data_IF_017943818001
#
_entry.id   IF_017943818001
#
_cell.length_a   1.000
_cell.length_b   1.000
_cell.length_c   1.000
_cell.angle_alpha   90.00
_cell.angle_beta   90.00
_cell.angle_gamma   90.00
#
_symmetry.space_group_name_H-M   'P 1'
#
loop_
_entity.id
_entity.type
_entity.pdbx_description
1 polymer ?
#
# COMPACT_ATOMS: atom_id res chain seq x y z
N UNK A 1 -23.92 -21.83 14.64
CA UNK A 1 -23.93 -21.09 15.34
C UNK A 1 -22.04 -20.60 14.96
N UNK A 2 -22.08 -19.66 13.70
CA UNK A 2 -20.94 -19.29 13.12
C UNK A 2 -20.31 -18.17 14.13
N UNK A 3 -19.05 -17.92 14.67
CA UNK A 3 -18.68 -17.23 14.84
C UNK A 3 -18.09 -16.21 13.98
N UNK A 4 -19.12 -15.18 13.87
CA UNK A 4 -18.54 -14.16 13.33
C UNK A 4 -17.16 -13.32 13.83
N UNK A 5 -15.94 -13.64 13.61
CA UNK A 5 -14.71 -13.44 13.78
C UNK A 5 -14.94 -11.61 13.22
N UNK A 6 -15.26 -10.72 14.18
CA UNK A 6 -15.33 -9.28 13.67
C UNK A 6 -13.58 -8.98 14.22
N UNK A 7 -12.87 -8.66 12.82
CA UNK A 7 -11.45 -8.30 12.82
C UNK A 7 -11.58 -6.92 13.26
N UNK A 8 -10.94 -6.21 14.34
CA UNK A 8 -10.73 -5.51 15.13
C UNK A 8 -10.50 -4.00 14.32
N UNK A 9 -10.43 -3.91 13.15
CA UNK A 9 -10.85 -2.95 12.22
C UNK A 9 -12.27 -2.65 11.58
N UNK A 10 -13.00 -3.67 11.84
CA UNK A 10 -14.24 -3.45 12.07
C UNK A 10 -14.93 -1.58 12.42
N UNK A 11 -14.99 -0.97 12.08
CA UNK A 11 -15.21 0.62 12.41
C UNK A 11 -14.79 1.46 11.82
N UNK A 12 -13.72 1.80 11.19
CA UNK A 12 -13.24 3.17 10.30
C UNK A 12 -14.09 2.55 8.84
N UNK A 13 -14.73 3.73 8.60
CA UNK A 13 -15.21 4.04 7.10
C UNK A 13 -14.40 3.26 6.00
N UNK A 14 -14.72 2.45 5.76
CA UNK A 14 -13.48 1.50 4.43
C UNK A 14 -13.92 2.32 3.46
N UNK A 15 -14.29 3.16 3.13
CA UNK A 15 -14.54 3.99 1.61
C UNK A 15 -12.84 4.76 1.51
N UNK A 16 -12.59 5.12 2.52
CA UNK A 16 -11.22 5.94 3.10
C UNK A 16 -10.66 5.84 3.88
N UNK A 17 -10.26 4.65 4.31
CA UNK A 17 -8.95 3.49 5.01
C UNK A 17 -7.62 3.21 4.21
N UNK A 18 -6.69 4.03 4.43
CA UNK A 18 -5.61 3.17 3.85
C UNK A 18 -4.53 2.40 4.95
N UNK A 19 -4.15 1.36 5.09
CA UNK A 19 -3.50 0.28 5.85
C UNK A 19 -1.98 0.43 5.55
N UNK A 20 -1.27 0.50 6.45
CA UNK A 20 0.51 0.48 6.31
C UNK A 20 0.72 -0.28 7.66
N UNK A 21 2.30 -0.23 7.72
CA UNK A 21 2.97 -1.17 8.59
C UNK A 21 2.42 -0.49 9.88
N UNK A 22 2.40 -1.24 10.87
CA UNK A 22 2.35 -0.74 12.20
C UNK A 22 3.68 -0.83 12.81
N UNK A 23 4.80 -1.21 12.23
CA UNK A 23 6.55 -1.18 13.21
C UNK A 23 6.69 -0.28 12.02
N UNK A 24 6.83 -0.30 10.84
CA UNK A 24 8.07 0.56 9.91
C UNK A 24 6.98 1.00 8.62
N UNK A 25 5.73 2.44 9.53
CA UNK A 25 4.98 3.59 8.32
C UNK A 25 5.97 4.11 7.20
N UNK A 26 5.79 4.15 6.03
CA UNK A 26 6.36 4.53 4.89
C UNK A 26 6.75 6.22 5.01
N UNK A 27 7.93 7.03 5.06
CA UNK A 27 8.31 7.94 4.99
C UNK A 27 6.94 9.13 4.65
N UNK A 28 6.99 8.72 3.51
CA UNK A 28 5.90 9.31 2.31
C UNK A 28 4.66 9.52 2.93
N UNK A 29 4.17 8.72 3.80
CA UNK A 29 3.15 8.35 4.68
C UNK A 29 2.46 9.79 4.95
N UNK A 30 3.18 11.08 5.76
CA UNK A 30 2.61 12.42 6.00
C UNK A 30 1.97 12.92 4.95
N UNK A 31 2.93 12.81 3.67
CA UNK A 31 2.61 14.48 2.23
C UNK A 31 1.30 13.39 1.56
N UNK A 32 1.56 11.97 1.77
CA UNK A 32 0.43 10.59 0.92
C UNK A 32 -1.07 11.45 1.77
N UNK A 33 -0.99 11.10 2.85
CA UNK A 33 -2.11 11.65 3.53
C UNK A 33 -2.92 12.71 3.59
N UNK A 34 -1.65 14.18 3.56
CA UNK A 34 -2.22 15.39 3.19
C UNK A 34 -3.09 15.37 1.81
N UNK A 35 -2.72 14.62 0.75
CA UNK A 35 -2.91 14.94 -1.07
C UNK A 35 -4.30 14.03 -1.24
N UNK A 36 -4.61 12.53 -0.56
CA UNK A 36 -5.34 11.37 -0.69
C UNK A 36 -6.55 11.62 0.70
N UNK A 37 -6.46 12.03 1.58
CA UNK A 37 -7.36 12.45 2.69
C UNK A 37 -8.14 10.93 3.35
N UNK A 38 -7.06 10.34 3.90
CA UNK A 38 -7.85 9.38 3.99
C UNK A 38 -7.35 9.00 5.86
N UNK A 39 -8.19 8.42 6.45
CA UNK A 39 -7.71 7.73 7.58
C UNK A 39 -6.92 6.33 7.35
N UNK A 40 -5.63 6.66 8.44
CA UNK A 40 -4.68 5.48 8.46
C UNK A 40 -4.83 4.37 9.38
N UNK A 41 -5.26 3.08 9.18
CA UNK A 41 -5.20 2.31 10.36
C UNK A 41 -3.49 1.02 10.03
N UNK A 42 -3.20 1.35 11.65
CA UNK A 42 -1.90 0.88 11.12
C UNK A 42 -1.52 -1.15 11.71
N UNK A 43 -1.99 -1.57 10.71
CA UNK A 43 -1.81 -3.12 10.89
C UNK A 43 -0.82 -3.78 10.64
N UNK A 44 0.11 -4.87 11.22
CA UNK A 44 1.17 -5.67 11.28
C UNK A 44 0.97 -6.40 10.24
N UNK A 45 1.83 -7.34 9.47
CA UNK A 45 1.57 -8.62 8.58
C UNK A 45 1.51 -7.69 7.13
N UNK A 46 2.39 -7.86 5.84
CA UNK A 46 2.05 -7.59 4.86
C UNK A 46 0.74 -8.60 4.42
N UNK A 47 0.51 -9.72 4.89
CA UNK A 47 -0.89 -11.03 4.34
C UNK A 47 -1.71 -10.05 4.90
N UNK A 48 -2.21 -9.61 6.00
CA UNK A 48 -2.81 -8.74 6.58
C UNK A 48 -3.61 -7.96 6.16
N UNK A 49 -2.83 -6.84 5.78
CA UNK A 49 -2.91 -5.92 4.87
C UNK A 49 -3.25 -5.82 3.36
N UNK A 50 -3.12 -7.10 3.06
CA UNK A 50 -3.72 -7.13 1.88
C UNK A 50 -5.17 -7.45 2.11
N UNK A 51 -5.52 -8.46 2.94
CA UNK A 51 -6.78 -9.12 3.43
C UNK A 51 -7.88 -8.22 3.94
N UNK A 52 -7.38 -6.95 4.37
CA UNK A 52 -8.25 -5.97 4.74
C UNK A 52 -8.55 -4.92 3.16
N UNK A 53 -7.57 -5.20 2.33
CA UNK A 53 -7.98 -4.17 1.10
C UNK A 53 -9.18 -5.60 0.22
N UNK A 54 -8.65 -6.86 0.17
CA UNK A 54 -9.37 -7.50 -0.32
C UNK A 54 -11.05 -8.16 0.14
N UNK A 55 -11.02 -7.83 1.40
CA UNK A 55 -12.39 -7.70 2.53
C UNK A 55 -13.08 -6.84 2.63
N UNK A 56 -12.80 -5.78 1.72
CA UNK A 56 -14.09 -4.59 1.98
C UNK A 56 -13.04 -3.77 3.43
N UNK A 57 -12.50 -4.15 4.27
CA UNK A 57 -11.90 -3.01 5.49
C UNK A 57 -11.16 -2.01 5.54
N UNK A 58 -10.39 -2.15 3.99
CA UNK A 58 -9.75 -0.71 3.57
C UNK A 58 -9.14 -0.38 2.28
N UNK A 59 -9.10 0.68 1.84
CA UNK A 59 -9.18 1.13 0.52
C UNK A 59 -8.14 0.55 -0.30
N UNK A 60 -6.94 1.35 0.77
CA UNK A 60 -5.77 0.79 0.01
C UNK A 60 -4.65 -0.08 1.32
N UNK A 61 -3.60 0.01 0.89
CA UNK A 61 -2.34 -0.79 1.39
C UNK A 61 -1.46 -0.15 0.72
N UNK A 62 -0.43 0.76 1.70
CA UNK A 62 0.77 1.54 0.89
C UNK A 62 1.76 0.89 1.84
N UNK A 63 3.16 0.21 1.22
CA UNK A 63 4.20 0.12 1.72
C UNK A 63 5.59 0.80 1.04
N UNK A 64 6.74 1.25 1.52
CA UNK A 64 8.19 1.73 1.22
C UNK A 64 8.69 1.36 2.57
N UNK A 65 10.03 1.26 2.04
CA UNK A 65 11.28 1.22 2.53
C UNK A 65 11.57 -0.09 3.15
N UNK A 66 10.95 -1.17 1.87
CA UNK A 66 11.46 -2.52 2.05
C UNK A 66 11.24 -3.36 2.66
N UNK A 67 10.53 -4.75 2.13
CA UNK A 67 10.19 -5.64 2.57
C UNK A 67 10.62 -6.81 1.62
N UNK A 68 11.39 -8.07 2.18
CA UNK A 68 10.97 -9.48 1.48
C UNK A 68 10.76 -9.62 0.49
N UNK A 69 10.93 -10.40 -0.77
CA UNK A 69 10.03 -10.98 -1.76
C UNK A 69 8.90 -11.75 -1.01
N UNK A 70 9.58 -12.80 -0.26
CA UNK A 70 8.40 -13.57 0.33
C UNK A 70 7.30 -13.02 1.31
N UNK A 71 7.46 -11.87 1.76
CA UNK A 71 6.45 -10.90 2.37
C UNK A 71 5.34 -10.83 1.47
N UNK A 72 5.36 -10.06 -0.07
CA UNK A 72 4.62 -9.51 -0.33
C UNK A 72 3.94 -10.65 -2.22
N UNK A 73 4.82 -11.37 -1.98
CA UNK A 73 4.53 -12.56 -3.09
C UNK A 73 3.34 -13.21 -3.90
N UNK A 74 3.31 -13.84 -2.45
CA UNK A 74 1.94 -14.44 -2.15
C UNK A 74 0.56 -13.08 -2.29
N UNK A 75 0.79 -12.64 -0.86
CA UNK A 75 -0.57 -11.46 -1.28
C UNK A 75 -0.42 -10.58 -2.44
N UNK A 76 0.39 -10.61 -3.36
CA UNK A 76 0.38 -9.60 -4.87
C UNK A 76 -0.07 -10.45 -5.48
N UNK A 77 -0.30 -11.57 -5.52
CA UNK A 77 -0.48 -12.90 -6.44
C UNK A 77 -2.25 -12.76 -6.23
N UNK A 78 -2.49 -12.95 -5.15
CA UNK A 78 -3.61 -13.13 -4.65
C UNK A 78 -4.52 -11.66 -5.00
N UNK A 79 -4.45 -10.50 -4.94
CA UNK A 79 -4.73 -9.23 -4.91
C UNK A 79 -5.20 -9.37 -6.01
N UNK A 80 -3.87 -9.30 -7.02
CA UNK A 80 -3.77 -9.30 -8.39
C UNK A 80 -4.86 -10.44 -9.28
N UNK A 81 -4.94 -11.34 -8.93
CA UNK A 81 -6.02 -12.46 -9.08
C UNK A 81 -7.67 -12.28 -9.01
N UNK A 82 -7.96 -11.67 -7.26
CA UNK A 82 -8.88 -11.33 -7.14
C UNK A 82 -9.18 -10.11 -8.13
N UNK A 83 -8.96 -9.55 -8.54
CA UNK A 83 -8.84 -8.51 -10.00
C UNK A 83 -8.65 -6.67 -8.74
N UNK A 84 -8.06 -6.77 -7.91
CA UNK A 84 -7.48 -5.84 -6.98
C UNK A 84 -6.19 -5.16 -7.99
N UNK A 85 -5.73 -4.12 -8.00
CA UNK A 85 -5.29 -2.85 -8.38
C UNK A 85 -3.42 -2.93 -7.62
N UNK A 86 -2.74 -3.64 -8.38
CA UNK A 86 -1.16 -3.83 -7.62
C UNK A 86 -0.15 -2.99 -8.64
N UNK A 87 0.49 -2.25 -7.97
CA UNK A 87 0.86 -1.62 -8.79
C UNK A 87 2.72 -1.21 -7.47
N UNK A 88 4.09 -0.99 -8.18
CA UNK A 88 5.00 -0.33 -7.45
C UNK A 88 4.83 1.40 -7.93
N UNK A 89 5.12 2.00 -6.13
CA UNK A 89 5.00 3.04 -6.32
C UNK A 89 4.95 4.05 -7.10
N UNK A 90 6.33 4.35 -7.78
CA UNK A 90 7.44 4.33 -8.75
C UNK A 90 6.67 3.66 -10.20
N UNK A 91 5.85 3.40 -10.76
CA UNK A 91 5.39 2.89 -11.78
C UNK A 91 6.09 1.76 -12.20
N UNK A 92 6.83 0.93 -11.65
CA UNK A 92 7.77 0.47 -12.08
C UNK A 92 7.39 -1.62 -12.10
N UNK A 93 7.71 -2.25 -12.69
CA UNK A 93 7.03 -3.37 -12.60
C UNK A 93 7.72 -4.17 -11.44
N UNK A 94 7.05 -4.79 -10.54
CA UNK A 94 6.72 -6.06 -9.86
C UNK A 94 7.59 -7.16 -9.80
N UNK A 95 8.88 -7.12 -9.69
CA UNK A 95 9.78 -8.28 -9.82
C UNK A 95 10.09 -9.40 -8.26
N UNK A 96 10.26 -10.37 -9.24
CA UNK A 96 10.49 -11.51 -8.08
C UNK A 96 11.42 -12.44 -8.69
N UNK A 97 12.00 -13.37 -7.54
CA UNK A 97 13.28 -14.34 -8.20
C UNK A 97 14.48 -13.37 -8.52
N UNK A 98 14.68 -12.01 -8.03
CA UNK A 98 15.76 -11.26 -7.83
C UNK A 98 16.75 -12.05 -6.66
N UNK A 99 18.16 -11.98 -7.07
CA UNK A 99 19.18 -11.89 -6.75
C UNK A 99 19.57 -11.34 -5.02
N UNK A 100 18.90 -10.02 -4.87
CA UNK A 100 18.56 -9.58 -3.84
C UNK A 100 17.13 -9.47 -3.29
N UNK A 101 16.55 -10.34 -3.13
CA UNK A 101 15.33 -10.71 -2.83
C UNK A 101 14.26 -9.48 -1.70
N UNK A 102 14.74 -7.88 -2.23
CA UNK A 102 14.14 -6.91 -1.75
C UNK A 102 13.66 -6.60 -2.53
N UNK A 103 12.00 -6.30 -2.38
CA UNK A 103 11.02 -5.58 -2.85
C UNK A 103 10.89 -3.91 -2.13
N UNK A 104 11.71 -2.88 -2.84
CA UNK A 104 11.32 -1.76 -1.85
C UNK A 104 10.56 -0.90 -1.40
N UNK A 105 9.01 -1.27 -2.16
CA UNK A 105 7.75 -0.35 -2.60
C UNK A 105 6.62 -1.53 -2.93
N UNK A 106 5.28 -1.04 -2.57
CA UNK A 106 4.68 -1.62 -3.38
C UNK A 106 3.36 -0.70 -2.87
N UNK A 107 1.81 -1.11 -3.58
CA UNK A 107 0.78 -0.06 -3.53
C UNK A 107 -0.46 -1.64 -3.77
N UNK A 108 -1.43 -1.64 -3.08
CA UNK A 108 -2.69 -2.48 -3.53
C UNK A 108 -4.17 -1.80 -3.03
N UNK A 109 -4.81 -1.91 -3.83
CA UNK A 109 -6.02 -0.68 -3.92
C UNK A 109 -7.32 -1.62 -4.75
N UNK A 110 -8.10 -1.05 -4.47
CA UNK A 110 -10.31 -1.93 -5.42
C UNK A 110 -9.49 -0.79 -6.51
N UNK A 111 -10.12 -1.62 -7.60
CA UNK A 111 -9.98 -0.97 -9.03
C UNK A 111 -10.72 0.76 -8.95
N UNK A 112 -11.72 1.08 -8.40
CA UNK A 112 -12.51 2.00 -8.61
C UNK A 112 -11.58 3.63 -7.86
N UNK A 113 -10.36 2.95 -6.91
CA UNK A 113 -9.69 3.76 -6.23
C UNK A 113 -8.34 3.91 -6.45
N UNK A 114 -7.69 3.11 -8.08
CA UNK A 114 -7.02 3.06 -8.60
C UNK A 114 -6.39 4.46 -9.31
N UNK A 115 -7.15 5.14 -10.14
CA UNK A 115 -6.78 6.43 -11.07
C UNK A 115 -6.13 7.43 -9.80
N UNK A 116 -7.04 7.83 -9.05
CA UNK A 116 -6.81 8.38 -8.03
C UNK A 116 -5.10 8.24 -7.08
N UNK A 117 -5.12 6.68 -6.66
CA UNK A 117 -4.46 6.55 -5.78
C UNK A 117 -2.88 6.71 -6.77
N UNK A 118 -2.93 6.13 -7.66
CA UNK A 118 -1.77 6.29 -8.46
C UNK A 118 -1.01 7.91 -8.69
N UNK A 119 -2.16 8.56 -9.05
CA UNK A 119 -1.97 9.65 -9.03
C UNK A 119 -1.53 10.62 -8.06
N UNK A 120 -1.90 10.54 -7.07
CA UNK A 120 -0.98 11.10 -5.93
C UNK A 120 -0.07 10.64 -5.92
N UNK A 121 0.30 9.09 -6.06
CA UNK A 121 1.72 8.62 -5.76
C UNK A 121 2.97 9.00 -7.11
N UNK A 122 2.17 8.63 -7.90
CA UNK A 122 3.27 9.19 -9.02
C UNK A 122 3.36 10.99 -8.53
N UNK A 123 2.79 11.92 -8.34
CA UNK A 123 3.12 13.45 -7.88
C UNK A 123 4.33 13.63 -6.70
N UNK A 124 3.89 12.25 -5.85
CA UNK A 124 4.34 12.26 -4.34
C UNK A 124 6.17 11.66 -4.72
N UNK A 125 5.96 11.20 -5.81
CA UNK A 125 7.60 10.31 -6.58
C UNK A 125 8.37 11.51 -7.09
N UNK A 126 7.14 12.58 -8.08
CA UNK A 126 8.27 13.51 -8.99
C UNK A 126 8.71 14.52 -8.08
N UNK A 127 7.82 14.97 -6.66
CA UNK A 127 8.56 16.02 -5.70
C UNK A 127 9.70 15.55 -4.75
N UNK A 128 9.75 14.26 -5.19
CA UNK A 128 10.99 13.69 -4.15
C UNK A 128 12.71 13.72 -5.25
N UNK A 129 11.96 13.58 -6.31
CA UNK A 129 13.15 13.76 -7.78
C UNK A 129 13.69 15.12 -8.11
N UNK A 130 12.77 16.30 -7.19
CA UNK A 130 13.20 17.68 -7.83
C UNK A 130 13.56 18.49 -7.58
N UNK A 131 14.58 17.81 -6.32
CA UNK A 131 15.63 18.68 -5.50
C UNK A 131 16.76 18.80 -5.78
N UNK A 132 16.89 19.61 -7.01
CA UNK A 132 18.33 19.58 -7.34
C UNK A 132 18.97 20.10 -6.24
N UNK A 133 20.28 19.87 -5.68
CA UNK A 133 21.11 20.39 -4.64
C UNK A 133 21.30 22.14 -4.70
N UNK A 134 21.03 22.70 -4.51
CA UNK A 134 21.25 24.42 -4.62
C UNK A 134 22.96 24.25 -4.09
N UNK A 135 23.98 24.21 -4.74
CA UNK A 135 25.10 24.58 -4.70
C UNK A 135 25.09 25.98 -4.89
N UNK A 136 24.88 27.02 -3.96
CA UNK A 136 26.09 28.28 -3.52
C UNK A 136 27.11 27.67 -3.39
#
# INVERSE_FOLDING_TARGET
MLSTWRLPWIGTDPARTVVVSRSRPPALLPAFLARWAAAVLPIGSAKAKTAAVLTGAATAYVHAGGHYEWDSAAPVAVAAASGLSVRRIHNLPLRYNQRDPVLPDLAICRPREAASLWRVLDELAESANGDPVRTD
#
